data_IF_870197491353
#
_entry.id   IF_870197491353
#
_cell.length_a   1.000
_cell.length_b   1.000
_cell.length_c   1.000
_cell.angle_alpha   90.00
_cell.angle_beta   90.00
_cell.angle_gamma   90.00
#
_symmetry.space_group_name_H-M   'P 1'
#
loop_
_entity.id
_entity.type
_entity.pdbx_description
1 polymer ?
#
# COMPACT_ATOMS: atom_id res chain seq x y z
N UNK A 1 -4.21 16.11 20.94
CA UNK A 1 -3.41 16.34 19.69
C UNK A 1 -2.04 15.63 19.58
N UNK A 2 -1.84 15.15 20.32
CA UNK A 2 -0.96 14.48 20.57
C UNK A 2 -0.81 12.61 19.77
N UNK A 3 -1.97 12.41 19.44
CA UNK A 3 -2.19 11.40 18.91
C UNK A 3 -2.34 11.27 17.44
N UNK A 4 -3.06 12.21 17.00
CA UNK A 4 -2.44 12.79 15.75
C UNK A 4 -1.23 13.22 14.94
N UNK A 5 -0.55 13.84 15.97
CA UNK A 5 0.73 14.74 15.20
C UNK A 5 1.82 13.25 15.46
N UNK A 6 1.57 12.13 16.31
CA UNK A 6 2.40 11.16 16.23
C UNK A 6 2.03 10.04 14.87
N UNK A 7 0.59 10.13 14.46
CA UNK A 7 -0.03 9.50 13.63
C UNK A 7 0.61 10.62 12.09
N UNK A 8 0.86 11.26 11.95
CA UNK A 8 1.00 12.35 10.86
C UNK A 8 2.25 12.69 10.49
N UNK A 9 3.65 12.15 11.43
CA UNK A 9 5.18 12.30 11.84
C UNK A 9 5.35 13.79 11.66
N UNK A 10 4.48 15.06 12.45
CA UNK A 10 4.46 16.10 12.54
C UNK A 10 5.01 16.75 13.64
N UNK A 11 5.22 17.82 13.87
CA UNK A 11 5.64 18.71 14.97
C UNK A 11 3.58 19.16 15.20
N UNK A 12 3.27 19.03 16.70
CA UNK A 12 2.03 19.29 17.12
C UNK A 12 1.57 20.80 16.92
N UNK A 13 2.49 21.37 16.88
CA UNK A 13 2.24 23.22 16.19
C UNK A 13 1.88 23.77 14.57
N UNK A 14 2.75 22.63 13.47
CA UNK A 14 2.25 22.78 12.63
C UNK A 14 0.72 21.43 12.15
N UNK A 15 0.68 20.45 13.00
CA UNK A 15 -0.72 20.30 12.93
C UNK A 15 -1.76 20.58 13.13
N UNK A 16 -1.75 21.37 14.01
CA UNK A 16 -2.90 22.47 14.62
C UNK A 16 -3.16 23.58 14.01
N UNK A 17 -2.29 24.04 13.12
CA UNK A 17 -2.44 24.80 12.15
C UNK A 17 -3.14 24.80 10.79
N UNK A 18 -3.04 23.17 10.54
CA UNK A 18 -3.17 22.27 9.41
C UNK A 18 -5.03 22.46 10.24
N UNK A 19 -5.03 21.79 11.24
CA UNK A 19 -6.40 21.50 11.84
C UNK A 19 -7.46 22.60 11.54
N UNK A 20 -6.89 23.75 12.12
CA UNK A 20 -7.54 25.24 11.80
C UNK A 20 -7.66 25.40 10.60
N UNK A 21 -7.15 25.44 9.67
CA UNK A 21 -7.59 25.44 8.08
C UNK A 21 -8.41 24.40 7.82
N UNK A 22 -8.52 23.46 7.88
CA UNK A 22 -9.38 22.13 7.77
C UNK A 22 -11.00 22.51 8.28
N UNK A 23 -10.66 22.88 9.76
CA UNK A 23 -11.83 23.36 9.87
C UNK A 23 -12.59 24.47 9.51
N UNK A 24 -11.74 25.46 9.11
CA UNK A 24 -12.60 26.87 8.68
C UNK A 24 -12.82 26.45 7.09
N UNK A 25 -12.10 25.71 6.24
CA UNK A 25 -12.70 25.12 4.75
C UNK A 25 -14.02 23.82 5.06
N UNK A 26 -14.26 23.54 6.48
CA UNK A 26 -15.49 23.04 6.46
C UNK A 26 -15.20 21.56 6.03
N UNK A 27 -13.52 21.03 6.13
CA UNK A 27 -12.85 19.62 6.15
C UNK A 27 -13.52 19.17 7.13
N UNK A 28 -13.14 19.65 8.54
CA UNK A 28 -13.08 18.63 9.64
C UNK A 28 -13.97 19.68 10.64
N UNK A 29 -15.02 18.83 11.33
CA UNK A 29 -15.83 19.72 12.97
C UNK A 29 -15.13 18.76 14.03
N UNK A 30 -15.53 19.45 14.74
CA UNK A 30 -15.40 19.09 16.54
C UNK A 30 -16.06 18.42 16.36
N UNK A 31 -16.54 16.71 17.27
CA UNK A 31 -17.36 16.14 17.43
C UNK A 31 -17.50 15.87 19.08
N UNK A 32 -16.47 16.09 19.72
CA UNK A 32 -16.34 16.08 21.27
C UNK A 32 -14.78 16.67 22.01
N UNK A 33 -15.23 17.25 22.96
CA UNK A 33 -13.73 17.27 23.78
C UNK A 33 -13.69 16.58 24.75
N UNK A 34 -12.58 16.04 24.52
CA UNK A 34 -12.31 14.95 25.88
C UNK A 34 -11.14 15.75 27.03
N UNK A 35 -11.21 15.21 28.28
CA UNK A 35 -10.04 15.66 29.71
C UNK A 35 -8.78 14.95 29.17
N UNK A 36 -7.72 15.47 29.40
CA UNK A 36 -6.76 14.97 29.17
C UNK A 36 -5.64 15.30 30.15
N UNK A 37 -4.67 14.71 30.56
CA UNK A 37 -3.95 15.13 31.76
C UNK A 37 -2.97 17.10 31.99
N UNK A 38 -3.28 17.18 30.76
CA UNK A 38 -2.58 18.35 30.35
C UNK A 38 -3.41 19.11 30.21
N UNK A 39 -4.75 18.49 29.96
CA UNK A 39 -5.35 19.91 29.61
C UNK A 39 -6.80 19.31 28.74
N UNK A 40 -7.57 20.00 27.67
CA UNK A 40 -8.30 19.52 27.24
C UNK A 40 -8.42 19.35 25.93
N UNK A 41 -8.72 17.97 25.34
CA UNK A 41 -8.82 17.82 23.96
C UNK A 41 -9.62 17.55 23.08
N UNK A 42 -9.42 18.23 22.18
CA UNK A 42 -10.90 18.54 20.89
C UNK A 42 -10.37 17.22 20.31
N UNK A 43 -11.48 16.21 19.52
CA UNK A 43 -12.15 15.12 18.69
C UNK A 43 -12.00 15.67 17.52
N UNK A 44 -11.76 15.58 16.29
CA UNK A 44 -12.73 15.95 14.98
C UNK A 44 -13.05 14.71 14.23
N UNK A 45 -13.74 15.28 12.94
CA UNK A 45 -14.50 14.27 12.07
C UNK A 45 -14.29 14.81 10.69
N UNK A 46 -14.11 13.78 9.78
CA UNK A 46 -14.46 14.57 8.52
C UNK A 46 -15.70 14.66 8.52
N UNK A 47 -15.97 15.82 7.56
CA UNK A 47 -17.37 16.47 7.17
C UNK A 47 -18.27 15.47 6.44
N UNK A 48 -17.24 14.83 5.63
CA UNK A 48 -17.47 13.45 4.45
C UNK A 48 -17.07 12.62 4.65
N UNK A 49 -17.51 11.04 4.07
CA UNK A 49 -17.33 9.95 3.84
C UNK A 49 -15.74 9.95 3.00
N UNK A 50 -15.62 10.90 2.16
CA UNK A 50 -14.86 10.56 0.62
C UNK A 50 -15.10 12.70 0.11
N UNK A 51 -13.76 12.58 -0.42
CA UNK A 51 -13.38 14.47 -1.40
C UNK A 51 -12.99 13.91 -2.51
N UNK A 52 -13.92 14.61 -3.82
CA UNK A 52 -13.33 14.35 -4.77
C UNK A 52 -12.93 15.26 -5.14
N UNK A 53 -11.61 15.36 -6.09
CA UNK A 53 -10.40 16.55 -6.49
C UNK A 53 -10.33 16.21 -7.98
N UNK A 54 -11.12 17.15 -8.76
CA UNK A 54 -10.55 17.13 -10.33
C UNK A 54 -9.37 16.92 -10.46
N UNK A 55 -8.76 16.69 -11.53
CA UNK A 55 -7.25 16.67 -12.06
C UNK A 55 -6.97 17.96 -12.39
N UNK A 56 -7.91 18.79 -12.61
CA UNK A 56 -7.58 19.98 -13.33
C UNK A 56 -7.47 21.13 -11.83
N UNK A 57 -7.93 20.54 -11.05
CA UNK A 57 -8.18 21.35 -9.43
C UNK A 57 -6.14 20.76 -8.65
N UNK A 58 -5.64 19.88 -9.57
CA UNK A 58 -4.30 18.75 -9.07
C UNK A 58 -3.49 19.23 -10.07
N UNK A 59 -2.37 19.70 -9.59
CA UNK A 59 -0.77 19.51 -10.45
C UNK A 59 -0.67 18.41 -10.92
N UNK A 60 0.00 17.60 -11.56
CA UNK A 60 1.05 16.55 -12.10
C UNK A 60 1.60 16.01 -10.83
N UNK A 61 2.47 17.36 -10.38
CA UNK A 61 3.31 16.85 -9.11
C UNK A 61 3.00 16.72 -7.88
N UNK A 62 1.56 17.36 -7.98
CA UNK A 62 1.17 17.31 -6.36
C UNK A 62 0.67 15.46 -6.30
N UNK A 63 -0.36 15.02 -7.70
CA UNK A 63 -0.53 14.00 -8.07
C UNK A 63 0.53 12.56 -7.57
N UNK A 64 1.74 12.35 -8.09
CA UNK A 64 2.67 11.62 -7.92
C UNK A 64 2.84 11.86 -6.73
N UNK A 65 3.33 12.97 -5.76
CA UNK A 65 2.96 13.02 -4.55
C UNK A 65 2.51 12.70 -3.65
N UNK A 66 0.80 12.82 -4.15
CA UNK A 66 -0.09 11.97 -3.22
C UNK A 66 0.10 10.34 -3.46
N UNK A 67 0.38 10.25 -4.98
CA UNK A 67 0.35 8.25 -4.94
C UNK A 67 0.93 8.37 -3.89
N UNK A 68 2.40 8.77 -4.15
CA UNK A 68 3.67 8.03 -3.04
C UNK A 68 3.12 8.26 -1.50
N UNK A 69 2.35 9.07 -1.02
CA UNK A 69 1.75 9.48 0.25
C UNK A 69 0.96 8.47 0.70
N UNK A 70 0.39 7.87 -0.48
CA UNK A 70 -1.14 7.02 -0.47
C UNK A 70 -0.84 5.73 -0.13
N UNK A 71 0.15 5.49 -1.26
CA UNK A 71 0.54 3.64 -2.21
C UNK A 71 2.10 3.27 -0.97
N UNK A 72 2.77 4.05 -0.83
CA UNK A 72 4.77 3.74 -0.65
C UNK A 72 4.19 3.29 1.28
N UNK A 73 3.42 3.44 1.93
CA UNK A 73 3.27 3.10 2.87
C UNK A 73 2.65 1.28 2.89
N UNK A 74 1.69 1.14 2.55
CA UNK A 74 1.28 -0.21 2.05
C UNK A 74 2.16 -0.74 1.16
N UNK A 75 3.38 -0.18 0.19
CA UNK A 75 3.66 -1.04 -0.99
C UNK A 75 5.11 -1.68 0.41
N UNK A 76 5.44 -0.42 1.33
CA UNK A 76 6.57 -1.00 2.41
C UNK A 76 6.17 -2.27 3.50
N UNK A 77 4.66 -1.81 3.74
CA UNK A 77 4.51 -3.06 4.75
C UNK A 77 3.98 -4.48 3.50
N UNK A 78 3.51 -4.18 2.93
CA UNK A 78 3.95 -5.61 1.91
C UNK A 78 4.83 -6.27 1.57
N UNK A 79 6.29 -5.58 1.48
CA UNK A 79 7.53 -6.09 1.53
C UNK A 79 8.34 -6.73 2.66
N UNK A 80 7.71 -6.00 3.92
CA UNK A 80 8.02 -6.24 5.46
C UNK A 80 7.28 -7.53 5.42
N UNK A 81 6.39 -7.71 5.00
CA UNK A 81 5.63 -9.44 5.17
C UNK A 81 6.20 -10.34 4.73
N UNK A 82 6.71 -9.79 3.00
CA UNK A 82 7.41 -10.84 2.11
C UNK A 82 8.40 -11.13 2.56
N UNK A 83 9.34 -10.33 2.86
CA UNK A 83 10.33 -10.78 3.82
C UNK A 83 10.92 -11.25 4.93
N UNK A 84 9.70 -11.12 5.87
CA UNK A 84 9.21 -11.96 7.27
C UNK A 84 8.97 -13.80 6.57
N UNK A 85 8.39 -13.64 5.61
CA UNK A 85 7.49 -14.68 5.03
C UNK A 85 8.81 -15.69 4.48
N UNK A 86 9.67 -14.83 3.98
CA UNK A 86 11.00 -15.23 3.67
C UNK A 86 12.02 -16.32 4.88
N UNK A 87 12.16 -15.31 5.82
CA UNK A 87 12.19 -15.78 6.96
C UNK A 87 12.00 -16.95 7.97
N UNK A 88 10.63 -16.91 7.41
CA UNK A 88 9.96 -18.20 8.34
C UNK A 88 10.36 -19.34 7.68
N UNK A 89 10.76 -19.59 6.08
CA UNK A 89 10.98 -20.86 5.56
C UNK A 89 12.45 -21.42 5.96
N UNK A 90 13.45 -20.68 6.53
CA UNK A 90 14.42 -20.98 7.16
C UNK A 90 15.59 -21.39 6.33
N UNK A 91 16.12 -22.60 7.09
CA UNK A 91 17.20 -23.69 6.42
C UNK A 91 18.18 -23.48 5.25
N UNK A 92 18.09 -23.89 4.05
CA UNK A 92 18.73 -23.72 3.00
C UNK A 92 17.84 -22.79 2.28
N UNK A 93 17.07 -22.25 2.17
CA UNK A 93 16.28 -21.04 1.49
C UNK A 93 17.16 -19.85 1.58
N UNK A 94 16.93 -19.35 0.08
CA UNK A 94 17.64 -18.09 -0.02
C UNK A 94 17.03 -17.48 -1.36
N UNK A 95 17.07 -16.27 -1.36
CA UNK A 95 16.97 -15.57 -2.32
C UNK A 95 17.53 -15.48 -4.35
N UNK A 96 17.60 -15.81 -4.83
CA UNK A 96 17.93 -16.22 -6.46
C UNK A 96 17.35 -14.86 -6.88
N UNK A 97 18.47 -13.89 -6.93
CA UNK A 97 18.49 -12.53 -8.28
C UNK A 97 18.88 -13.08 -9.62
N UNK A 98 18.23 -13.27 -10.69
CA UNK A 98 18.00 -13.45 -11.92
C UNK A 98 17.62 -12.05 -12.82
N UNK A 99 19.03 -11.92 -14.12
CA UNK A 99 18.48 -10.90 -14.44
C UNK A 99 17.55 -11.09 -15.47
N UNK A 100 16.55 -9.79 -15.73
CA UNK A 100 15.53 -9.96 -16.33
C UNK A 100 15.90 -9.54 -17.82
N UNK A 101 14.91 -9.83 -18.97
CA UNK A 101 14.95 -9.30 -20.40
C UNK A 101 15.20 -8.03 -20.33
N UNK A 102 14.54 -7.25 -19.25
CA UNK A 102 14.80 -5.90 -19.70
C UNK A 102 15.53 -4.54 -18.75
N UNK A 103 16.54 -5.51 -18.09
CA UNK A 103 17.11 -4.91 -17.30
C UNK A 103 17.07 -4.65 -15.74
N UNK A 104 15.86 -5.14 -15.63
CA UNK A 104 15.52 -5.24 -14.56
C UNK A 104 15.99 -7.24 -13.77
N UNK A 105 15.86 -7.28 -12.61
CA UNK A 105 15.99 -8.34 -11.31
C UNK A 105 15.01 -8.86 -10.95
N UNK A 106 15.05 -10.14 -11.88
CA UNK A 106 13.65 -10.73 -10.57
C UNK A 106 14.03 -11.38 -9.31
N UNK A 107 13.27 -11.60 -8.19
CA UNK A 107 14.09 -12.08 -7.04
C UNK A 107 12.96 -12.89 -6.59
N UNK A 108 13.31 -14.35 -6.35
CA UNK A 108 12.50 -15.50 -5.97
C UNK A 108 12.87 -16.11 -4.93
N UNK A 109 12.45 -16.82 -3.90
CA UNK A 109 13.26 -17.96 -3.21
C UNK A 109 13.39 -19.21 -3.55
N UNK A 110 14.38 -19.84 -2.89
CA UNK A 110 14.95 -20.70 -3.26
C UNK A 110 15.52 -21.72 -2.48
N UNK A 111 15.30 -23.15 -2.47
CA UNK A 111 15.57 -23.80 -1.37
C UNK A 111 16.87 -24.49 -1.87
N UNK A 112 17.55 -24.64 -3.65
CA UNK A 112 18.67 -24.68 -3.81
C UNK A 112 18.72 -23.85 -5.31
N UNK A 113 19.95 -23.32 -5.48
CA UNK A 113 20.53 -22.42 -5.94
C UNK A 113 20.59 -23.18 -8.15
N UNK A 114 20.06 -24.45 -8.18
CA UNK A 114 20.28 -25.33 -8.92
C UNK A 114 18.79 -25.46 -9.34
N UNK A 115 17.68 -25.36 -9.03
CA UNK A 115 16.50 -26.34 -8.84
C UNK A 115 15.57 -25.14 -9.11
N UNK A 116 14.59 -25.61 -10.47
CA UNK A 116 13.33 -24.57 -10.52
C UNK A 116 12.50 -25.20 -9.00
N UNK A 117 12.37 -23.97 -8.25
CA UNK A 117 11.43 -24.05 -7.35
C UNK A 117 10.33 -23.18 -7.83
N UNK A 118 9.22 -23.26 -8.08
CA UNK A 118 8.02 -22.04 -8.25
C UNK A 118 7.44 -21.64 -6.90
N UNK A 119 7.22 -20.48 -6.46
CA UNK A 119 6.54 -19.52 -6.07
C UNK A 119 5.24 -19.93 -5.36
N UNK A 120 5.07 -21.16 -6.46
CA UNK A 120 3.41 -21.26 -6.39
C UNK A 120 2.93 -22.85 -5.68
N UNK A 121 4.61 -23.34 -5.13
CA UNK A 121 4.42 -24.44 -5.02
C UNK A 121 3.70 -24.85 -3.71
N UNK A 122 3.14 -25.76 -3.28
CA UNK A 122 2.22 -25.99 -2.55
C UNK A 122 3.03 -26.20 -0.68
N UNK A 123 4.08 -26.14 -0.76
CA UNK A 123 5.30 -26.57 0.48
C UNK A 123 5.53 -24.56 0.72
N UNK A 124 5.61 -23.92 -0.31
CA UNK A 124 5.65 -22.71 0.31
C UNK A 124 4.86 -21.83 0.54
N UNK A 125 4.57 -20.86 1.50
CA UNK A 125 3.63 -19.85 2.26
C UNK A 125 3.59 -19.18 1.10
N UNK A 126 2.28 -18.97 0.88
CA UNK A 126 1.38 -17.68 -0.06
C UNK A 126 2.25 -16.76 -0.21
N UNK A 127 3.38 -16.18 -0.82
CA UNK A 127 3.94 -15.28 -1.17
C UNK A 127 4.38 -15.09 -2.49
N UNK A 128 4.27 -13.75 -2.93
CA UNK A 128 3.95 -13.22 -4.51
C UNK A 128 5.10 -12.13 -4.33
N UNK A 129 6.08 -11.87 -5.17
CA UNK A 129 6.46 -10.76 -4.98
C UNK A 129 7.21 -10.81 -6.71
N UNK A 130 6.54 -10.30 -7.77
CA UNK A 130 6.85 -9.89 -9.22
C UNK A 130 6.78 -8.69 -9.63
N UNK A 131 7.77 -8.23 -10.93
CA UNK A 131 8.08 -7.10 -11.34
C UNK A 131 7.75 -7.56 -13.09
N UNK A 132 7.38 -7.16 -13.67
CA UNK A 132 7.26 -7.69 -15.14
C UNK A 132 7.10 -6.09 -16.08
N UNK A 133 7.58 -6.08 -17.26
CA UNK A 133 7.31 -5.76 -18.05
C UNK A 133 7.25 -6.35 -19.26
N UNK A 134 5.35 -5.99 -19.56
CA UNK A 134 4.73 -6.74 -20.37
C UNK A 134 4.83 -5.72 -21.82
N UNK A 135 4.78 -6.18 -23.27
CA UNK A 135 4.31 -5.29 -24.30
C UNK A 135 3.21 -6.22 -24.82
N UNK A 136 2.34 -5.68 -24.65
CA UNK A 136 1.01 -5.59 -25.02
C UNK A 136 0.37 -4.52 -26.52
N UNK A 137 -0.61 -4.88 -26.68
CA UNK A 137 -1.71 -3.80 -27.46
C UNK A 137 -2.46 -3.35 -26.53
N UNK A 138 -3.07 -2.06 -26.70
CA UNK A 138 -4.16 -2.06 -26.07
C UNK A 138 -5.38 -2.77 -25.69
N UNK A 139 -5.81 -3.87 -26.81
CA UNK A 139 -6.62 -4.31 -26.43
C UNK A 139 -6.44 -5.80 -25.40
N UNK A 140 -5.40 -6.35 -25.69
CA UNK A 140 -4.50 -7.11 -24.36
C UNK A 140 -4.64 -6.06 -22.99
N UNK A 141 -4.27 -5.03 -23.27
CA UNK A 141 -3.56 -4.09 -21.79
C UNK A 141 -4.97 -4.17 -21.25
N UNK A 142 -6.17 -3.86 -21.93
CA UNK A 142 -7.41 -3.96 -21.23
C UNK A 142 -8.29 -5.27 -20.58
N UNK A 143 -7.66 -6.25 -21.96
CA UNK A 143 -8.04 -7.38 -21.10
C UNK A 143 -7.82 -7.63 -19.65
N UNK A 144 -5.85 -7.75 -19.66
CA UNK A 144 -5.56 -7.86 -18.60
C UNK A 144 -6.19 -6.71 -16.87
N UNK A 145 -6.53 -5.60 -17.71
CA UNK A 145 -6.76 -4.89 -16.63
C UNK A 145 -8.08 -5.82 -15.90
N UNK A 146 -9.11 -5.59 -16.74
CA UNK A 146 -10.00 -6.70 -16.03
C UNK A 146 -9.94 -7.82 -15.77
N UNK A 147 -9.05 -8.80 -16.12
CA UNK A 147 -8.80 -10.12 -15.49
C UNK A 147 -8.16 -9.81 -13.83
N UNK A 148 -7.40 -8.85 -14.13
CA UNK A 148 -6.57 -8.61 -12.48
C UNK A 148 -7.78 -7.94 -11.58
N UNK A 149 -8.77 -6.85 -11.93
CA UNK A 149 -9.97 -6.32 -11.22
C UNK A 149 -10.57 -7.43 -10.43
N UNK A 150 -11.65 -8.34 -11.56
CA UNK A 150 -12.03 -9.96 -11.34
C UNK A 150 -11.61 -10.46 -10.65
N UNK A 151 -10.54 -10.97 -10.46
CA UNK A 151 -9.49 -11.47 -9.47
C UNK A 151 -9.84 -10.77 -8.41
N UNK A 152 -9.64 -9.45 -7.92
CA UNK A 152 -9.10 -8.81 -6.75
C UNK A 152 -10.70 -9.16 -5.94
N UNK A 153 -11.56 -8.16 -7.11
CA UNK A 153 -13.32 -8.39 -6.54
C UNK A 153 -13.77 -9.86 -6.01
N UNK A 154 -12.84 -11.04 -6.80
CA UNK A 154 -13.59 -12.10 -6.41
C UNK A 154 -12.74 -13.07 -5.04
N UNK A 155 -11.26 -12.38 -4.69
CA UNK A 155 -10.71 -13.25 -3.94
C UNK A 155 -11.48 -12.30 -2.77
N UNK A 156 -11.64 -10.67 -2.72
CA UNK A 156 -12.01 -9.70 -1.75
C UNK A 156 -13.74 -10.18 -0.85
N UNK A 157 -14.37 -10.65 -1.95
CA UNK A 157 -15.52 -11.30 -1.35
C UNK A 157 -15.36 -11.95 -0.42
N UNK A 158 -14.51 -13.16 -0.29
CA UNK A 158 -14.02 -14.77 0.33
C UNK A 158 -13.70 -13.99 2.14
N UNK A 159 -14.42 -15.03 2.78
CA UNK A 159 -13.78 -14.86 4.44
C UNK A 159 -12.81 -15.97 4.72
N UNK A 160 -12.09 -15.37 5.52
CA UNK A 160 -10.60 -16.03 5.57
C UNK A 160 -9.49 -15.28 7.12
N UNK A 161 -9.27 -16.30 7.32
CA UNK A 161 -8.59 -15.95 9.01
C UNK A 161 -7.22 -15.41 8.88
N UNK A 162 -6.63 -15.36 7.69
CA UNK A 162 -5.37 -14.94 7.25
C UNK A 162 -5.64 -13.70 6.72
N UNK A 163 -4.42 -12.76 7.11
CA UNK A 163 -4.54 -11.54 6.59
C UNK A 163 -3.38 -10.94 5.51
N UNK A 164 -3.62 -10.89 3.87
CA UNK A 164 -2.52 -10.74 3.08
C UNK A 164 -2.87 -9.51 2.15
N UNK A 165 -1.68 -9.08 2.21
CA UNK A 165 -1.42 -7.68 1.14
C UNK A 165 -1.25 -8.28 -0.21
N UNK A 166 -2.27 -7.22 -0.73
CA UNK A 166 -2.19 -7.46 -2.36
C UNK A 166 -1.96 -5.68 -2.65
N UNK A 167 -1.38 -5.60 -3.34
CA UNK A 167 -0.63 -4.18 -4.35
C UNK A 167 -0.27 -4.55 -5.92
N UNK A 168 -1.49 -4.12 -6.84
CA UNK A 168 -1.26 -4.28 -8.38
C UNK A 168 -1.62 -3.11 -8.93
N UNK A 169 -1.03 -2.67 -9.81
CA UNK A 169 -0.86 -1.31 -10.71
C UNK A 169 -0.48 -2.22 -12.15
N UNK A 170 -1.47 -1.44 -13.05
CA UNK A 170 -0.86 -1.61 -14.94
C UNK A 170 -0.45 -0.11 -15.03
N UNK A 171 -0.11 -0.20 -16.42
CA UNK A 171 -0.01 1.51 -16.70
C UNK A 171 0.96 1.45 -18.09
#
# INVERSE_FOLDING_TARGET
MARAARASGGSANTLLSRVRRWVRWGLLHPVRTERHPRGRMQVYRSSAQGYFVPYHATRAEDLRALAEQVYLPAFEHLLARYAGGGEALGGDWGLLFTPGSHGNWSIAPRADPRKDCSPLDAALPPLLLEAAILRLDAADAKALQRELHDVIVRYRAREGRGEYHLLVGLA
#
